data_IF_080069511861
#
_entry.id   IF_080069511861
#
_cell.length_a   1.000
_cell.length_b   1.000
_cell.length_c   1.000
_cell.angle_alpha   90.00
_cell.angle_beta   90.00
_cell.angle_gamma   90.00
#
_symmetry.space_group_name_H-M   'P 1'
#
loop_
_entity.id
_entity.type
_entity.pdbx_description
1 polymer ?
#
# COMPACT_ATOMS: atom_id res chain seq x y z
N UNK A 1 -11.18 4.24 -3.89
CA UNK A 1 -9.36 4.02 -3.89
C UNK A 1 -8.85 5.96 -4.54
N UNK A 2 -9.47 6.51 -5.24
CA UNK A 2 -8.83 8.10 -5.59
C UNK A 2 -9.11 8.87 -4.43
N UNK A 3 -9.86 9.11 -3.37
CA UNK A 3 -9.61 9.97 -2.43
C UNK A 3 -8.80 9.59 -1.50
N UNK A 4 -8.35 8.22 -1.33
CA UNK A 4 -7.26 8.29 -0.12
C UNK A 4 -6.17 8.39 -0.64
N UNK A 5 -5.96 8.26 -2.02
CA UNK A 5 -4.72 8.57 -2.47
C UNK A 5 -4.63 9.57 -2.71
N UNK A 6 -5.53 10.77 -3.30
CA UNK A 6 -5.21 12.26 -3.52
C UNK A 6 -4.72 12.33 -1.21
N UNK A 7 -5.66 12.34 -0.39
CA UNK A 7 -5.56 12.34 0.99
C UNK A 7 -4.11 12.03 1.30
N UNK A 8 -3.42 11.17 1.30
CA UNK A 8 -1.94 10.63 1.29
C UNK A 8 -0.91 11.62 0.63
N UNK A 9 -1.26 11.42 -0.78
CA UNK A 9 -0.30 12.39 -1.18
C UNK A 9 -0.51 13.65 -0.86
N UNK A 10 -1.44 14.12 -0.76
CA UNK A 10 -1.13 16.01 0.09
C UNK A 10 -0.39 15.80 1.47
N UNK A 11 -1.19 14.86 2.13
CA UNK A 11 -0.25 14.48 3.42
C UNK A 11 1.53 14.46 3.40
N UNK A 12 1.97 13.92 2.21
CA UNK A 12 3.10 13.88 1.91
C UNK A 12 3.72 15.32 1.22
N UNK A 13 2.97 15.88 0.45
CA UNK A 13 3.73 17.52 0.11
C UNK A 13 3.43 17.81 1.18
N UNK A 14 2.75 18.13 2.05
CA UNK A 14 2.85 18.79 3.37
C UNK A 14 3.74 18.84 4.39
N UNK A 15 4.22 17.50 4.18
CA UNK A 15 5.24 17.09 5.24
C UNK A 15 6.36 17.97 5.11
N UNK A 16 6.75 18.58 4.77
CA UNK A 16 8.44 19.08 5.05
C UNK A 16 7.65 20.67 5.43
N UNK A 17 6.53 21.35 5.28
CA UNK A 17 5.83 22.49 5.65
C UNK A 17 5.32 22.11 7.12
N UNK A 18 4.75 21.22 7.71
CA UNK A 18 4.31 20.24 9.01
C UNK A 18 5.55 20.63 9.83
N UNK A 19 6.75 20.18 9.14
CA UNK A 19 8.08 19.75 9.93
C UNK A 19 8.12 21.32 10.30
N UNK A 20 8.40 22.45 10.33
CA UNK A 20 8.64 24.05 10.30
C UNK A 20 7.60 24.25 11.33
N UNK A 21 6.29 23.57 11.08
CA UNK A 21 5.35 23.82 12.17
C UNK A 21 5.38 23.37 13.38
N UNK A 22 6.16 22.22 14.02
CA UNK A 22 6.14 21.46 14.85
C UNK A 22 5.98 20.21 15.01
N UNK A 23 5.70 19.79 16.09
CA UNK A 23 5.49 18.08 16.26
C UNK A 23 3.95 17.33 16.53
N UNK A 24 3.08 18.56 16.28
CA UNK A 24 1.83 18.28 16.45
C UNK A 24 1.08 18.03 14.73
N UNK A 25 1.97 18.75 13.69
CA UNK A 25 1.54 19.15 13.02
C UNK A 25 2.16 17.85 11.95
N UNK A 26 3.74 17.37 12.32
CA UNK A 26 4.14 16.18 12.31
C UNK A 26 2.89 14.85 12.60
N UNK A 27 2.86 14.88 13.48
CA UNK A 27 2.11 13.52 14.31
C UNK A 27 0.72 13.66 12.74
N UNK A 28 0.31 14.78 12.83
CA UNK A 28 -1.36 14.69 12.22
C UNK A 28 -0.79 14.00 11.03
N UNK A 29 -0.13 14.47 9.85
CA UNK A 29 0.54 14.43 8.36
C UNK A 29 0.61 12.58 9.20
N UNK A 30 1.15 12.28 9.95
CA UNK A 30 1.91 10.42 9.67
C UNK A 30 0.27 9.78 9.95
N UNK A 31 -0.76 10.42 10.84
CA UNK A 31 -1.66 9.95 10.91
C UNK A 31 -2.62 9.76 9.43
N UNK A 32 -3.07 10.85 8.86
CA UNK A 32 -2.86 10.84 7.74
C UNK A 32 -2.70 10.15 6.84
N UNK A 33 -1.02 10.31 6.39
CA UNK A 33 -0.75 8.65 5.42
C UNK A 33 -0.69 7.61 6.29
N UNK A 34 -0.73 7.35 7.39
CA UNK A 34 -1.21 5.80 7.96
C UNK A 34 -2.42 5.41 7.71
N UNK A 35 -3.44 5.96 7.48
CA UNK A 35 -4.68 5.71 6.93
C UNK A 35 -4.92 5.38 5.77
N UNK A 36 -4.25 6.34 4.43
CA UNK A 36 -3.94 6.22 3.25
C UNK A 36 -3.60 4.73 3.15
N UNK A 37 -2.40 4.32 4.21
CA UNK A 37 -1.80 3.06 3.77
C UNK A 37 -2.25 1.87 4.20
N UNK A 38 -3.38 1.86 5.25
CA UNK A 38 -3.99 0.87 5.28
C UNK A 38 -5.08 0.50 4.89
N UNK A 39 -5.60 1.20 4.10
CA UNK A 39 -6.81 1.06 3.17
C UNK A 39 -6.41 0.51 1.89
N UNK A 40 -4.61 0.75 1.85
CA UNK A 40 -4.34 -0.03 0.67
C UNK A 40 -4.07 -1.54 0.04
N UNK A 41 -3.94 -2.04 1.32
CA UNK A 41 -3.68 -3.35 1.12
C UNK A 41 -5.48 -4.40 1.12
N UNK A 42 -5.98 -3.83 1.30
CA UNK A 42 -7.45 -4.49 1.40
C UNK A 42 -7.83 -4.26 -0.28
N UNK A 43 -7.57 -3.41 -0.52
CA UNK A 43 -7.87 -2.32 -1.83
C UNK A 43 -7.92 -3.26 -3.11
N UNK A 44 -5.96 -3.59 -2.82
CA UNK A 44 -5.34 -4.57 -3.45
C UNK A 44 -6.22 -6.07 -3.72
N UNK A 45 -6.45 -6.67 -3.23
CA UNK A 45 -7.13 -7.91 -2.82
C UNK A 45 -8.16 -7.46 -3.72
N UNK A 46 -9.31 -6.62 -2.82
CA UNK A 46 -10.64 -6.15 -3.84
C UNK A 46 -10.38 -6.32 -5.53
N UNK A 47 -9.70 -4.98 -5.90
CA UNK A 47 -9.55 -5.06 -7.13
C UNK A 47 -8.90 -6.25 -7.81
N UNK A 48 -8.28 -7.45 -7.05
CA UNK A 48 -7.68 -8.55 -7.95
C UNK A 48 -9.02 -9.73 -7.74
N UNK A 49 -9.62 -9.39 -6.87
CA UNK A 49 -11.24 -10.47 -6.66
C UNK A 49 -11.80 -9.84 -7.77
N UNK A 50 -12.31 -8.59 -7.79
CA UNK A 50 -13.56 -7.77 -9.16
C UNK A 50 -12.70 -8.38 -10.53
N UNK A 51 -11.32 -7.91 -10.86
CA UNK A 51 -10.91 -8.19 -12.02
C UNK A 51 -10.31 -9.67 -12.46
N UNK A 52 -9.89 -10.39 -11.42
CA UNK A 52 -9.50 -11.85 -12.16
C UNK A 52 -10.36 -12.72 -12.10
N UNK A 53 -10.12 -13.92 -12.63
CA UNK A 53 -11.24 -15.19 -12.53
C UNK A 53 -10.66 -16.01 -11.25
N UNK A 54 -12.17 -16.48 -10.68
CA UNK A 54 -11.33 -17.35 -9.84
C UNK A 54 -9.98 -18.31 -9.65
N UNK A 55 -10.08 -18.96 -10.59
CA UNK A 55 -9.30 -20.03 -11.29
C UNK A 55 -7.27 -19.04 -11.10
N UNK A 56 -7.00 -17.76 -11.21
CA UNK A 56 -6.17 -16.83 -11.61
C UNK A 56 -5.69 -15.72 -10.90
N UNK A 57 -6.37 -14.88 -9.76
CA UNK A 57 -6.75 -14.50 -8.59
C UNK A 57 -5.42 -14.61 -7.74
N UNK A 58 -4.68 -15.73 -7.44
CA UNK A 58 -3.47 -15.82 -6.30
C UNK A 58 -2.46 -15.44 -7.35
N UNK A 59 -2.21 -15.09 -8.59
CA UNK A 59 -1.47 -14.77 -9.70
C UNK A 59 -1.77 -13.41 -9.91
N UNK A 60 -2.43 -13.38 -9.90
CA UNK A 60 -2.45 -11.62 -9.69
C UNK A 60 -2.27 -10.87 -8.21
N UNK A 61 -2.89 -11.31 -7.36
CA UNK A 61 -2.28 -10.50 -6.08
C UNK A 61 -1.12 -10.91 -6.27
N UNK A 62 -0.15 -12.00 -6.59
CA UNK A 62 1.12 -11.82 -6.53
C UNK A 62 1.75 -11.07 -7.37
N UNK A 63 1.35 -10.67 -8.60
CA UNK A 63 1.81 -9.92 -9.46
C UNK A 63 1.81 -8.56 -9.06
N UNK A 64 0.81 -7.90 -8.32
CA UNK A 64 0.21 -7.16 -7.54
C UNK A 64 1.15 -6.92 -6.69
N UNK A 65 1.18 -7.87 -5.30
CA UNK A 65 2.35 -7.79 -4.35
C UNK A 65 4.14 -7.69 -4.59
N UNK A 66 4.86 -7.52 -6.00
CA UNK A 66 5.65 -7.70 -6.58
C UNK A 66 6.05 -6.13 -6.53
N UNK A 67 4.86 -4.85 -6.56
CA UNK A 67 5.06 -3.41 -7.01
C UNK A 67 5.72 -3.25 -5.38
N UNK A 68 5.35 -3.16 -4.34
CA UNK A 68 6.10 -3.03 -3.22
C UNK A 68 7.40 -3.44 -2.76
N UNK A 69 7.71 -3.95 -3.05
CA UNK A 69 9.54 -4.71 -3.04
C UNK A 69 9.67 -4.24 -4.71
N UNK A 70 9.55 -3.85 -5.15
CA UNK A 70 10.54 -3.07 -6.67
C UNK A 70 9.81 -1.40 -6.28
N UNK A 71 9.10 -1.10 -5.89
CA UNK A 71 9.24 0.29 -5.19
C UNK A 71 9.84 0.57 -4.04
N UNK A 72 10.49 -0.12 -3.55
CA UNK A 72 11.29 0.04 -2.58
C UNK A 72 12.54 -0.03 -2.30
N UNK A 73 12.80 -0.94 -3.52
CA UNK A 73 14.67 -0.92 -4.11
C UNK A 73 14.88 -0.03 -4.97
N UNK A 74 14.08 0.95 -5.86
CA UNK A 74 14.15 2.46 -6.26
C UNK A 74 14.21 3.70 -4.85
N UNK A 75 13.28 3.03 -4.34
CA UNK A 75 12.86 4.65 -3.79
C UNK A 75 14.22 5.11 -2.80
N UNK A 76 15.04 4.24 -1.67
CA UNK A 76 16.07 4.25 -1.02
C UNK A 76 17.22 4.16 -1.38
N UNK A 77 17.62 3.80 -2.74
CA UNK A 77 18.58 4.78 -3.57
C UNK A 77 18.70 6.41 -3.48
N UNK A 78 17.41 6.46 -4.10
CA UNK A 78 17.47 7.78 -5.00
C UNK A 78 16.88 8.81 -3.83
N UNK A 79 16.49 8.41 -2.20
CA UNK A 79 16.15 8.69 -0.87
C UNK A 79 18.11 9.40 -0.66
N UNK A 80 18.74 8.16 -0.67
CA UNK A 80 20.28 8.66 -0.06
C UNK A 80 20.98 9.54 -0.72
N UNK A 81 20.95 9.19 -2.58
CA UNK A 81 21.80 10.26 -3.29
C UNK A 81 20.98 11.79 -2.79
N UNK A 82 19.55 11.51 -2.35
CA UNK A 82 18.75 13.18 -2.79
C UNK A 82 19.21 14.08 -1.29
N UNK A 83 19.21 12.81 -0.07
CA UNK A 83 19.31 13.51 1.07
C UNK A 83 21.27 14.43 1.13
N UNK A 84 22.02 14.03 0.27
CA UNK A 84 23.37 14.24 0.15
C UNK A 84 23.86 15.47 -0.28
N UNK A 85 22.47 15.91 -1.28
CA UNK A 85 22.35 16.91 -2.07
C UNK A 85 22.35 18.62 -0.98
N UNK A 86 22.79 19.55 -2.14
CA UNK A 86 22.07 20.73 -0.66
C UNK A 86 20.61 21.10 -0.49
N UNK A 87 19.65 20.53 -1.29
CA UNK A 87 18.38 20.53 -1.06
C UNK A 87 18.34 19.59 0.23
N UNK A 88 18.64 18.62 0.90
CA UNK A 88 18.34 17.76 1.62
C UNK A 88 17.61 16.79 1.90
N UNK A 89 16.66 16.20 2.88
CA UNK A 89 15.98 15.60 3.12
C UNK A 89 14.52 16.01 2.41
N UNK A 90 13.97 17.19 2.26
CA UNK A 90 12.82 17.77 1.76
C UNK A 90 12.62 17.58 0.35
N UNK A 91 13.87 17.38 -0.54
CA UNK A 91 13.64 17.30 -1.92
C UNK A 91 13.05 15.85 -1.96
N UNK A 92 13.48 14.73 -0.95
CA UNK A 92 12.60 13.44 -1.52
C UNK A 92 11.08 13.75 -1.44
N UNK A 93 10.57 14.11 -0.21
CA UNK A 93 8.82 14.57 -0.11
C UNK A 93 8.78 15.41 -1.25
N UNK A 94 9.32 15.73 -2.07
CA UNK A 94 9.00 16.49 -3.42
C UNK A 94 8.65 15.93 -4.46
N UNK A 95 9.74 15.25 -4.51
CA UNK A 95 10.50 14.24 -5.47
C UNK A 95 8.77 12.87 -5.38
N UNK A 96 8.66 12.73 -4.33
CA UNK A 96 8.06 11.15 -3.87
C UNK A 96 6.65 11.46 -4.12
N UNK A 97 5.97 13.00 -3.64
CA UNK A 97 5.01 13.71 -4.01
C UNK A 97 4.68 14.17 -5.00
N UNK A 98 5.08 15.04 -6.11
CA UNK A 98 4.92 15.17 -7.68
C UNK A 98 5.05 13.80 -8.56
N UNK A 99 5.45 12.55 -8.08
CA UNK A 99 5.09 11.41 -8.96
C UNK A 99 3.92 10.94 -8.35
N UNK A 100 4.17 10.83 -7.71
CA UNK A 100 2.35 10.53 -6.55
C UNK A 100 1.35 11.11 -7.34
N UNK A 101 1.15 12.73 -7.70
CA UNK A 101 0.36 13.60 -8.33
C UNK A 101 0.06 13.03 -9.71
N UNK A 102 1.18 12.93 -10.47
CA UNK A 102 1.25 12.52 -11.72
C UNK A 102 0.45 11.10 -11.60
N UNK A 103 0.68 9.86 -11.09
CA UNK A 103 0.09 8.51 -10.75
C UNK A 103 -1.03 8.59 -11.01
N UNK A 104 -1.53 9.60 -9.63
CA UNK A 104 -3.22 9.69 -9.27
C UNK A 104 -3.47 10.61 -10.81
N UNK A 105 -3.14 11.44 -11.16
CA UNK A 105 -3.66 12.09 -12.10
C UNK A 105 -4.06 10.91 -13.48
N UNK A 106 -2.77 10.18 -13.80
CA UNK A 106 -2.85 9.09 -14.40
C UNK A 106 -4.04 8.10 -14.25
N UNK A 107 -3.79 7.70 -13.20
CA UNK A 107 -4.97 6.91 -12.31
C UNK A 107 -6.58 7.37 -12.68
N UNK A 108 -7.24 8.91 -12.57
CA UNK A 108 -8.41 9.11 -12.33
C UNK A 108 -8.97 9.59 -13.81
N UNK A 109 -7.81 9.74 -14.50
CA UNK A 109 -8.16 9.81 -15.71
C UNK A 109 -8.30 8.24 -16.86
N UNK A 110 -7.51 7.10 -16.83
CA UNK A 110 -7.59 5.72 -16.96
C UNK A 110 -8.89 5.13 -16.36
N UNK A 111 -8.43 4.55 -14.85
CA UNK A 111 -9.29 3.88 -14.32
C UNK A 111 -10.57 4.08 -14.04
N UNK A 112 -12.02 2.87 -14.55
CA UNK A 112 -13.04 3.09 -13.99
C UNK A 112 -12.77 2.16 -13.22
N UNK A 113 -14.08 2.65 -11.91
CA UNK A 113 -14.39 1.55 -10.90
C UNK A 113 -15.36 -0.03 -11.25
N UNK A 114 -16.01 0.52 -12.78
CA UNK A 114 -16.82 -0.68 -13.12
C UNK A 114 -16.23 -1.29 -14.42
N UNK A 115 -15.79 -3.12 -14.31
CA UNK A 115 -14.99 -3.57 -15.56
C UNK A 115 -16.54 -3.61 -16.55
N UNK A 116 -17.81 -3.21 -16.42
CA UNK A 116 -18.92 -3.20 -17.44
C UNK A 116 -18.82 -1.64 -18.07
N UNK A 117 -18.15 -0.44 -17.44
CA UNK A 117 -17.87 0.46 -18.15
C UNK A 117 -16.66 1.10 -18.79
N UNK A 118 -15.62 -0.05 -18.57
CA UNK A 118 -14.45 0.02 -19.48
C UNK A 118 -14.35 -0.64 -20.92
N UNK A 119 -13.91 0.52 -21.76
CA UNK A 119 -14.47 0.37 -23.37
C UNK A 119 -13.12 -0.72 -23.87
N UNK A 120 -12.67 -1.09 -23.26
CA UNK A 120 -11.68 -2.37 -23.79
C UNK A 120 -11.66 -3.65 -22.92
N UNK A 121 -12.66 -3.98 -21.88
CA UNK A 121 -13.21 -5.23 -21.44
C UNK A 121 -13.93 -6.00 -22.91
N UNK A 122 -13.33 -6.98 -22.79
CA UNK A 122 -13.97 -8.41 -24.19
C UNK A 122 -15.25 -9.00 -23.76
N UNK A 123 -16.29 -8.49 -24.19
CA UNK A 123 -17.67 -9.57 -23.72
C UNK A 123 -17.25 -10.95 -23.16
N UNK A 124 -16.10 -11.62 -23.57
CA UNK A 124 -15.48 -12.88 -23.42
C UNK A 124 -15.49 -12.83 -22.26
N UNK A 125 -14.23 -11.88 -21.86
CA UNK A 125 -13.62 -11.67 -20.55
C UNK A 125 -14.41 -11.77 -19.22
N UNK A 126 -15.70 -10.80 -19.69
CA UNK A 126 -16.49 -10.42 -19.15
C UNK A 126 -17.69 -11.74 -18.32
N UNK A 127 -18.00 -12.54 -19.19
CA UNK A 127 -18.40 -13.72 -18.95
C UNK A 127 -17.53 -14.85 -18.38
N UNK A 128 -16.27 -14.88 -18.83
CA UNK A 128 -15.55 -15.65 -17.70
C UNK A 128 -15.12 -15.54 -16.29
N UNK A 129 -14.99 -13.89 -16.12
CA UNK A 129 -15.09 -13.33 -14.81
C UNK A 129 -15.89 -13.09 -14.03
N UNK A 130 -17.33 -13.50 -14.92
CA UNK A 130 -19.19 -13.47 -14.42
C UNK A 130 -19.12 -14.73 -13.67
N UNK A 131 -18.71 -15.94 -14.57
CA UNK A 131 -18.82 -17.43 -14.29
C UNK A 131 -17.97 -18.09 -12.86
N UNK A 132 -18.55 -18.08 -11.72
CA UNK A 132 -18.16 -18.34 -11.15
C UNK A 132 -18.38 -17.11 -9.33
N UNK A 133 -18.92 -16.31 -9.89
CA UNK A 133 -19.29 -15.08 -8.93
C UNK A 133 -20.95 -15.10 -8.77
N UNK A 134 -21.53 -15.70 -9.67
CA UNK A 134 -23.23 -15.99 -9.66
C UNK A 134 -23.22 -17.04 -8.53
N UNK A 135 -23.30 -16.40 -7.07
CA UNK A 135 -23.76 -17.04 -5.71
C UNK A 135 -23.45 -16.40 -4.75
N UNK A 136 -22.34 -15.54 -4.77
CA UNK A 136 -21.92 -14.82 -3.47
C UNK A 136 -23.62 -13.67 -3.33
N UNK A 137 -24.44 -13.98 -2.86
CA UNK A 137 -25.31 -13.43 -2.26
C UNK A 137 -23.98 -12.35 -1.04
N UNK A 138 -24.61 -11.24 -0.95
CA UNK A 138 -24.47 -10.15 0.55
C UNK A 138 -25.19 -10.99 1.89
N UNK A 139 -24.86 -12.08 1.89
CA UNK A 139 -25.33 -12.73 3.30
C UNK A 139 -24.75 -12.08 4.28
N UNK A 140 -25.26 -11.72 5.87
CA UNK A 140 -24.74 -11.29 6.60
C UNK A 140 -23.23 -11.88 6.85
N UNK A 141 -22.12 -10.94 6.70
CA UNK A 141 -20.93 -11.74 7.54
C UNK A 141 -20.72 -12.10 8.62
N UNK A 142 -20.77 -13.31 9.31
CA UNK A 142 -20.88 -13.37 10.81
C UNK A 142 -19.81 -13.55 10.84
N UNK A 143 -19.18 -12.11 11.26
CA UNK A 143 -18.04 -11.16 12.35
C UNK A 143 -17.82 -11.86 13.64
N UNK A 144 -19.06 -12.03 14.01
CA UNK A 144 -18.60 -12.87 15.85
C UNK A 144 -18.62 -14.22 15.93
N UNK A 145 -18.69 -14.81 14.80
CA UNK A 145 -17.96 -16.17 14.51
C UNK A 145 -16.77 -16.45 13.97
N UNK A 146 -16.32 -15.24 12.68
CA UNK A 146 -15.08 -14.81 12.41
C UNK A 146 -13.74 -14.75 13.92
N UNK A 147 -14.23 -13.79 14.59
CA UNK A 147 -14.17 -12.94 15.71
C UNK A 147 -13.54 -14.13 16.82
N UNK A 148 -14.52 -15.40 17.19
CA UNK A 148 -14.11 -16.36 17.93
C UNK A 148 -13.49 -17.35 17.63
N UNK A 149 -13.11 -18.03 16.18
CA UNK A 149 -12.34 -18.61 15.99
C UNK A 149 -10.92 -19.05 16.49
N UNK A 150 -11.29 -20.14 16.51
CA UNK A 150 -9.36 -20.08 17.35
C UNK A 150 -8.47 -20.68 16.57
N UNK A 151 -8.71 -20.62 15.08
CA UNK A 151 -7.52 -20.68 14.07
C UNK A 151 -7.70 -19.26 13.33
N UNK A 152 -8.69 -18.67 13.23
CA UNK A 152 -8.68 -17.33 12.22
C UNK A 152 -7.25 -16.20 14.15
N UNK A 153 -8.18 -16.52 15.04
CA UNK A 153 -7.42 -16.07 16.29
C UNK A 153 -5.51 -16.28 15.84
N UNK A 154 -5.25 -17.90 15.80
CA UNK A 154 -4.43 -17.88 15.81
C UNK A 154 -3.21 -17.70 14.79
N UNK A 155 -3.83 -17.44 13.53
CA UNK A 155 -3.63 -16.62 12.33
C UNK A 155 -3.20 -15.33 12.32
N UNK A 156 -4.16 -14.50 13.51
CA UNK A 156 -3.77 -13.17 13.42
C UNK A 156 -2.49 -12.68 14.34
N UNK A 157 -2.68 -14.03 15.79
CA UNK A 157 -1.84 -13.37 16.57
C UNK A 157 0.15 -13.89 15.73
N UNK A 158 -0.25 -15.46 15.25
CA UNK A 158 1.24 -15.53 14.09
C UNK A 158 1.60 -14.16 13.20
N UNK A 159 0.70 -13.91 12.78
CA UNK A 159 1.04 -13.14 11.85
C UNK A 159 1.54 -11.59 12.34
N UNK A 160 0.88 -10.87 13.48
CA UNK A 160 1.02 -9.79 14.54
C UNK A 160 2.59 -10.23 14.98
N UNK A 161 2.65 -11.23 15.53
CA UNK A 161 4.48 -11.54 15.87
C UNK A 161 5.06 -12.07 14.42
N UNK A 162 4.94 -12.02 13.60
CA UNK A 162 5.78 -11.90 12.37
C UNK A 162 5.98 -10.12 11.66
N UNK A 163 5.00 -9.45 11.82
CA UNK A 163 4.88 -7.98 11.10
C UNK A 163 6.17 -7.49 12.29
N UNK A 164 6.19 -7.80 13.56
CA UNK A 164 7.15 -7.14 14.96
C UNK A 164 8.30 -7.90 14.50
N UNK A 165 8.63 -9.02 14.24
CA UNK A 165 10.22 -9.31 14.58
C UNK A 165 10.56 -8.98 13.08
N UNK A 166 9.64 -8.63 11.88
CA UNK A 166 10.57 -8.25 10.64
C UNK A 166 10.66 -6.63 10.88
N UNK A 167 9.60 -5.77 11.14
CA UNK A 167 10.21 -4.11 11.02
C UNK A 167 10.98 -4.34 12.55
N UNK A 168 10.96 -4.91 13.32
CA UNK A 168 12.00 -4.68 14.56
C UNK A 168 13.53 -4.92 13.49
N UNK A 169 13.55 -6.04 13.03
CA UNK A 169 14.98 -6.39 12.35
C UNK A 169 15.43 -4.98 11.31
N UNK A 170 14.25 -4.78 10.94
CA UNK A 170 14.22 -3.49 9.64
C UNK A 170 14.59 -2.60 10.15
N UNK A 171 14.40 -2.03 11.50
CA UNK A 171 15.03 -0.65 12.39
C UNK A 171 15.43 -0.85 12.69
N UNK A 172 16.41 -1.83 13.38
CA UNK A 172 17.71 -2.00 14.36
C UNK A 172 18.77 -2.25 13.38
N UNK A 173 18.55 -3.43 12.49
CA UNK A 173 19.19 -4.28 11.25
C UNK A 173 20.64 -2.99 11.09
N UNK A 174 20.22 -1.68 10.43
CA UNK A 174 21.63 -0.24 10.17
C UNK A 174 22.05 -0.40 11.59
N UNK A 175 21.88 0.06 12.99
CA UNK A 175 22.26 0.21 13.98
C UNK A 175 23.28 -0.80 14.47
N UNK A 176 22.31 -2.08 14.20
CA UNK A 176 23.37 -3.47 14.81
C UNK A 176 25.02 -3.22 13.88
N UNK A 177 24.62 -2.93 12.78
CA UNK A 177 25.78 -3.42 11.57
C UNK A 177 26.68 -2.22 12.11
N UNK A 178 26.61 -0.80 12.59
CA UNK A 178 27.44 0.49 12.37
C UNK A 178 28.01 0.23 14.12
N UNK A 179 27.62 -0.56 15.06
CA UNK A 179 28.40 -0.60 16.26
C UNK A 179 29.89 -1.13 15.39
N UNK A 180 31.15 -0.22 16.64
CA UNK A 180 32.07 -0.33 16.71
C UNK A 180 32.84 -1.62 16.87
N UNK A 181 31.96 -2.65 17.56
CA UNK A 181 32.17 -4.15 18.23
C UNK A 181 32.18 -4.81 16.96
N UNK A 182 31.89 -4.45 16.01
CA UNK A 182 32.01 -5.28 14.33
C UNK A 182 32.42 -5.07 13.01
N UNK A 183 33.43 -3.76 13.39
CA UNK A 183 34.20 -3.19 12.28
C UNK A 183 34.86 -3.37 12.29
N UNK A 184 35.49 -4.43 10.72
CA UNK A 184 36.77 -5.16 10.90
C UNK A 184 37.68 -3.46 10.68
#
# INVERSE_FOLDING_TARGET
MTAFGALSTIATLAFPFAVRSGFVAVFIMRALQGIGASLSSPLTGLIASQWSTTKSAGTFVAILSCHSQFCTIFTMPVAGALCETSLGWPSVYYLQGTMSVFTFLAFFLFYRDNPREHRYVSPTELAEITKGKQGQEKGDTPYRAIATDSCILAIWISDFGTMISFQTFFLYGPTYINKPEFSP
#
